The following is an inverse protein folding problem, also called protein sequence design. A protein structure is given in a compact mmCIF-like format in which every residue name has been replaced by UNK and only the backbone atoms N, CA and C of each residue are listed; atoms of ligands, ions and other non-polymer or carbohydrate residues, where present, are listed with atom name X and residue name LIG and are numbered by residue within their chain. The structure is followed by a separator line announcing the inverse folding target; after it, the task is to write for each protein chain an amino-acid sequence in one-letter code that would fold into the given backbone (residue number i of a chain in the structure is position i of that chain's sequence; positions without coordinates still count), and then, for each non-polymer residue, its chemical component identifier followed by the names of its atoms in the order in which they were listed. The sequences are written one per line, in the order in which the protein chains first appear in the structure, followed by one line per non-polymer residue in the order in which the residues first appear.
data_IF_822100837058
#
_entry.id   IF_822100837058
#
_cell.length_a   1.000
_cell.length_b   1.000
_cell.length_c   1.000
_cell.angle_alpha   90.00
_cell.angle_beta   90.00
_cell.angle_gamma   90.00
#
_symmetry.space_group_name_H-M   'P 1'
#
loop_
_entity.id
_entity.type
_entity.pdbx_description
1 polymer ?
#
# COMPACT_ATOMS: atom_id res chain seq x y z
N UNK A 1 -28.63 -4.81 15.58
CA UNK A 1 -28.17 -5.45 14.40
C UNK A 1 -26.77 -5.78 14.31
N UNK A 2 -27.01 -7.03 14.37
CA UNK A 2 -25.95 -8.00 14.52
C UNK A 2 -24.60 -7.59 13.79
N UNK A 3 -23.69 -7.38 14.14
CA UNK A 3 -22.11 -7.16 13.81
C UNK A 3 -21.41 -8.64 13.26
N UNK A 4 -21.50 -8.89 12.24
CA UNK A 4 -20.77 -10.32 11.03
C UNK A 4 -19.68 -9.96 11.45
N UNK A 5 -19.19 -10.37 12.05
CA UNK A 5 -17.08 -10.59 12.62
C UNK A 5 -17.07 -11.64 11.71
N UNK A 6 -16.57 -11.47 10.50
CA UNK A 6 -16.16 -12.17 9.30
C UNK A 6 -14.53 -12.36 9.80
N UNK A 7 -14.31 -14.16 10.51
CA UNK A 7 -13.30 -14.56 10.66
C UNK A 7 -12.53 -14.94 9.34
N UNK A 8 -12.05 -14.37 8.80
CA UNK A 8 -11.16 -14.55 7.54
C UNK A 8 -10.12 -16.00 7.24
N UNK A 9 -10.79 -16.60 6.48
CA UNK A 9 -9.61 -17.91 6.50
C UNK A 9 -8.03 -17.33 6.26
N UNK A 10 -7.22 -17.84 7.08
CA UNK A 10 -5.79 -17.73 6.95
C UNK A 10 -5.10 -17.51 5.74
N UNK A 11 -5.26 -16.45 5.37
CA UNK A 11 -4.74 -15.78 4.15
C UNK A 11 -3.71 -14.62 4.22
N UNK A 12 -2.70 -14.45 4.14
CA UNK A 12 -1.45 -13.63 4.48
C UNK A 12 -1.70 -12.43 3.98
N UNK A 13 -2.02 -11.53 4.99
CA UNK A 13 -2.61 -10.11 5.09
C UNK A 13 -1.04 -9.23 4.46
N UNK A 14 -0.97 -8.12 3.57
CA UNK A 14 -0.20 -7.52 3.18
C UNK A 14 -0.37 -6.05 2.90
N UNK A 15 0.66 -4.88 3.16
CA UNK A 15 0.27 -3.78 3.09
C UNK A 15 1.21 -3.51 1.87
N UNK A 16 0.51 -2.72 1.07
CA UNK A 16 1.64 -1.83 -0.73
C UNK A 16 1.89 -0.84 0.02
N UNK A 17 3.03 -0.27 -0.42
CA UNK A 17 3.96 0.75 -0.63
C UNK A 17 4.70 1.29 -2.19
N UNK A 18 3.97 2.85 -2.35
CA UNK A 18 4.46 2.95 -3.78
C UNK A 18 5.29 4.32 -3.38
N UNK A 19 6.09 4.95 -4.43
CA UNK A 19 7.22 6.25 -4.24
C UNK A 19 7.61 6.60 -5.15
N UNK A 20 7.56 8.04 -5.74
CA UNK A 20 7.55 8.47 -6.61
C UNK A 20 8.70 9.80 -6.37
N UNK A 21 9.51 10.00 -6.72
CA UNK A 21 10.85 11.08 -6.73
C UNK A 21 10.70 12.72 -7.28
N UNK A 22 8.84 12.48 -8.31
CA UNK A 22 9.19 14.00 -8.94
C UNK A 22 7.88 14.39 -9.40
N UNK A 23 7.35 15.27 -8.99
CA UNK A 23 6.03 15.97 -9.07
C UNK A 23 5.38 15.89 -10.54
N UNK A 24 6.11 15.38 -11.79
CA UNK A 24 5.73 15.58 -12.93
C UNK A 24 3.96 15.05 -13.37
N UNK A 25 3.63 15.45 -14.08
CA UNK A 25 2.26 15.15 -14.84
C UNK A 25 2.57 13.10 -15.87
N UNK A 26 3.61 12.90 -15.95
CA UNK A 26 3.79 11.52 -16.58
C UNK A 26 3.99 10.55 -15.44
N UNK A 27 4.18 10.96 -14.52
CA UNK A 27 4.20 10.38 -13.55
C UNK A 27 2.88 9.76 -12.43
N UNK A 28 1.85 10.00 -13.02
CA UNK A 28 0.47 9.95 -12.65
C UNK A 28 0.24 8.45 -13.08
N UNK A 29 0.53 8.10 -14.39
CA UNK A 29 0.59 7.02 -14.70
C UNK A 29 1.87 5.50 -14.18
N UNK A 30 2.95 6.46 -13.42
CA UNK A 30 4.00 5.38 -12.92
C UNK A 30 3.37 4.74 -11.62
N UNK A 31 2.51 5.53 -10.82
CA UNK A 31 2.08 5.27 -9.35
C UNK A 31 1.06 4.38 -9.78
N UNK A 32 -0.08 4.63 -10.69
CA UNK A 32 -1.01 3.28 -11.29
C UNK A 32 -0.71 2.61 -11.64
N UNK A 33 0.33 1.82 -12.58
CA UNK A 33 1.02 0.99 -12.66
C UNK A 33 1.78 0.27 -11.44
N UNK A 34 2.34 0.87 -11.05
CA UNK A 34 3.30 0.49 -9.51
C UNK A 34 2.23 -0.21 -8.52
N UNK A 35 0.61 -0.10 -8.41
CA UNK A 35 -0.50 -0.26 -7.52
C UNK A 35 -0.97 -1.13 -8.20
N UNK A 36 -0.94 -1.35 -9.78
CA UNK A 36 -1.58 -2.26 -10.52
C UNK A 36 -0.67 -3.61 -10.20
N UNK A 37 0.52 -3.46 -10.35
CA UNK A 37 1.45 -4.45 -10.31
C UNK A 37 1.73 -5.24 -8.97
N UNK A 38 1.35 -4.59 -7.92
CA UNK A 38 1.57 -5.04 -6.05
C UNK A 38 0.10 -5.92 -6.37
N UNK A 39 -1.09 -5.22 -7.10
CA UNK A 39 -2.40 -5.94 -6.68
C UNK A 39 -1.91 -7.23 -7.39
N UNK A 40 -1.85 -7.30 -8.86
CA UNK A 40 -1.45 -8.96 -9.82
C UNK A 40 -0.53 -9.29 -8.59
N UNK A 41 0.50 -9.01 -8.04
CA UNK A 41 1.96 -10.04 -7.43
C UNK A 41 1.11 -10.48 -6.36
N UNK A 42 0.28 -9.77 -5.12
CA UNK A 42 -0.25 -10.14 -4.67
C UNK A 42 -1.54 -10.87 -4.82
N UNK A 43 -1.84 -10.75 -6.03
CA UNK A 43 -3.57 -11.83 -6.58
C UNK A 43 -2.98 -13.24 -6.68
N UNK A 44 -1.61 -13.18 -7.31
CA UNK A 44 -1.16 -14.66 -8.05
C UNK A 44 -0.41 -15.24 -6.98
N UNK A 45 0.10 -14.74 -5.54
CA UNK A 45 0.70 -15.48 -4.44
C UNK A 45 -0.54 -15.91 -3.62
N UNK A 46 -1.72 -15.36 -3.74
CA UNK A 46 -3.18 -15.84 -2.95
C UNK A 46 -3.00 -15.40 -1.35
N UNK A 47 -2.31 -13.69 -1.96
CA UNK A 47 -2.65 -12.90 -0.35
C UNK A 47 -3.47 -12.13 -0.39
N UNK A 48 -3.96 -11.61 0.70
CA UNK A 48 -4.45 -10.03 0.94
C UNK A 48 -3.76 -9.35 0.68
N UNK A 49 -4.33 -8.11 -0.35
CA UNK A 49 -3.73 -6.85 -0.32
C UNK A 49 -4.59 -5.86 0.54
N UNK A 50 -4.04 -5.44 2.35
CA UNK A 50 -5.42 -4.47 2.89
C UNK A 50 -5.30 -3.29 2.65
N UNK A 51 -4.22 -3.09 2.54
CA UNK A 51 -4.40 -1.20 2.13
C UNK A 51 -3.17 -1.06 1.56
N UNK A 52 -3.17 0.20 0.52
CA UNK A 52 -1.46 0.63 0.07
C UNK A 52 -1.47 2.25 0.31
N UNK A 53 0.05 2.45 0.33
CA UNK A 53 0.39 3.67 0.76
C UNK A 53 1.40 4.22 0.24
N UNK A 54 1.08 5.49 -0.55
CA UNK A 54 1.72 6.25 -1.45
C UNK A 54 2.93 7.42 -0.80
N UNK A 55 3.77 7.68 -1.68
CA UNK A 55 4.60 9.53 -1.14
C UNK A 55 5.36 9.54 -2.41
N UNK A 56 4.60 10.69 -2.71
CA UNK A 56 4.73 11.39 -3.72
C UNK A 56 5.78 12.54 -3.36
N UNK A 57 7.26 12.60 -3.28
CA UNK A 57 8.46 13.53 -3.12
C UNK A 57 8.97 14.66 -4.24
N UNK A 58 9.44 15.61 -4.48
CA UNK A 58 10.61 16.08 -4.92
C UNK A 58 11.74 15.44 -4.73
N UNK A 59 12.78 14.97 -5.90
CA UNK A 59 14.36 13.89 -5.15
C UNK A 59 14.94 14.48 -4.33
N UNK A 60 14.78 15.65 -3.45
CA UNK A 60 15.61 16.64 -2.36
C UNK A 60 14.68 16.23 -1.06
N UNK A 61 13.79 15.95 -0.94
CA UNK A 61 12.46 15.78 0.33
C UNK A 61 12.65 14.10 0.98
N UNK A 62 12.79 14.14 1.53
CA UNK A 62 13.13 12.74 2.48
C UNK A 62 12.04 12.50 3.54
N UNK A 63 11.01 13.50 3.20
CA UNK A 63 9.29 12.64 4.40
C UNK A 63 8.84 11.84 3.37
N UNK A 64 8.91 11.10 4.12
CA UNK A 64 8.03 9.94 3.75
C UNK A 64 6.27 9.40 4.44
N UNK A 65 5.94 10.16 4.50
CA UNK A 65 4.79 10.00 5.63
C UNK A 65 3.64 8.82 5.29
N UNK A 66 3.24 8.47 3.81
CA UNK A 66 3.12 6.97 3.83
C UNK A 66 3.75 5.88 4.05
N UNK A 67 5.19 6.12 4.44
CA UNK A 67 5.65 4.78 5.13
C UNK A 67 5.67 5.18 6.62
N UNK A 68 5.34 5.89 7.25
CA UNK A 68 5.19 6.37 8.74
C UNK A 68 3.95 5.76 8.90
N UNK A 69 3.08 6.12 8.13
CA UNK A 69 1.82 5.66 8.40
C UNK A 69 1.19 4.32 8.02
N UNK A 70 2.01 3.43 7.14
CA UNK A 70 2.11 1.98 6.77
C UNK A 70 2.76 1.54 8.46
N UNK A 71 3.81 2.02 8.66
CA UNK A 71 4.52 1.24 10.05
C UNK A 71 3.56 1.46 11.38
N UNK A 72 3.15 3.21 11.31
CA UNK A 72 2.31 2.77 12.67
C UNK A 72 0.70 1.72 12.64
N UNK A 73 0.56 1.58 10.89
CA UNK A 73 -0.68 0.38 11.02
C UNK A 73 -0.26 -1.06 10.98
N UNK A 74 1.45 -1.45 10.78
CA UNK A 74 1.83 -2.71 11.11
C UNK A 74 1.87 -2.62 12.57
N UNK A 75 2.27 -1.84 13.58
CA UNK A 75 2.35 -1.52 14.77
C UNK A 75 1.14 -2.27 15.64
N UNK A 76 -0.30 -1.17 15.39
CA UNK A 76 -1.22 -1.07 15.65
C UNK A 76 -1.84 -2.45 15.07
N UNK A 77 -1.41 -3.41 14.75
CA UNK A 77 -2.27 -4.82 14.22
C UNK A 77 -1.44 -6.30 15.03
N UNK A 78 -0.72 -5.65 15.57
CA UNK A 78 0.11 -6.78 16.51
C UNK A 78 -0.76 -7.45 17.76
#
# INVERSE_FOLDING_TARGET
MTTQTTKTTSKVSVLGYVRISTTGQAENTSIALQKRTIRQYVKSRGWNLAETYEDVSSGSNTNRPGFEEMSKRLEGNG
#
